data_IF_312383333871
#
_entry.id   IF_312383333871
#
_cell.length_a   1.000
_cell.length_b   1.000
_cell.length_c   1.000
_cell.angle_alpha   90.00
_cell.angle_beta   90.00
_cell.angle_gamma   90.00
#
_symmetry.space_group_name_H-M   'P 1'
#
loop_
_entity.id
_entity.type
_entity.pdbx_description
1 polymer ?
#
# COMPACT_ATOMS: atom_id res chain seq x y z
N UNK A 1 62.44 -46.72 30.74
CA UNK A 1 61.56 -45.87 29.84
C UNK A 1 61.29 -45.41 28.71
N UNK A 2 60.97 -45.66 27.82
CA UNK A 2 60.61 -45.24 26.69
C UNK A 2 59.51 -45.72 25.36
N UNK A 3 58.35 -45.74 25.81
CA UNK A 3 57.09 -46.72 24.70
C UNK A 3 57.23 -45.28 23.89
N UNK A 4 56.34 -45.85 22.77
CA UNK A 4 56.03 -45.07 21.69
C UNK A 4 55.89 -44.97 20.38
N UNK A 5 54.19 -45.63 20.11
CA UNK A 5 53.55 -45.03 20.12
C UNK A 5 53.22 -45.60 18.67
N UNK A 6 52.19 -46.63 18.11
CA UNK A 6 51.38 -47.12 17.39
C UNK A 6 50.41 -45.76 16.36
N UNK A 7 50.77 -45.84 14.93
CA UNK A 7 49.47 -45.46 14.46
C UNK A 7 48.30 -45.82 14.29
N UNK A 8 47.14 -44.58 14.41
CA UNK A 8 45.96 -44.85 13.80
C UNK A 8 45.32 -44.30 13.12
N UNK A 9 44.47 -45.19 11.63
CA UNK A 9 43.70 -44.82 10.34
C UNK A 9 42.52 -43.95 11.06
N UNK A 10 42.28 -42.88 10.74
CA UNK A 10 40.98 -42.70 11.15
C UNK A 10 40.03 -42.37 9.26
N UNK A 11 39.23 -43.03 9.53
CA UNK A 11 37.84 -43.39 8.88
C UNK A 11 37.08 -42.33 9.07
N UNK A 12 36.87 -41.12 8.81
CA UNK A 12 35.52 -39.97 8.97
C UNK A 12 35.13 -39.47 7.42
N UNK A 13 34.35 -39.48 7.27
CA UNK A 13 33.31 -38.94 5.98
C UNK A 13 32.54 -39.43 5.05
N UNK A 14 31.04 -39.47 5.50
CA UNK A 14 30.23 -39.63 4.68
C UNK A 14 29.24 -38.94 5.21
N UNK A 15 28.98 -37.63 4.96
CA UNK A 15 27.40 -36.53 5.32
C UNK A 15 27.11 -36.41 4.06
N UNK A 16 25.54 -37.22 4.54
CA UNK A 16 24.45 -37.10 3.64
C UNK A 16 24.19 -35.87 2.66
N UNK A 17 23.98 -36.13 1.61
CA UNK A 17 22.95 -35.33 0.70
C UNK A 17 22.21 -35.80 0.96
N UNK A 18 20.88 -34.96 0.89
CA UNK A 18 19.50 -34.91 0.98
C UNK A 18 19.04 -34.02 2.23
N UNK A 19 18.02 -32.21 1.56
CA UNK A 19 17.21 -31.80 2.74
C UNK A 19 17.29 -30.35 1.96
N UNK A 20 17.07 -29.63 1.27
CA UNK A 20 16.53 -28.22 1.03
C UNK A 20 15.53 -27.89 0.26
N UNK A 21 14.40 -28.66 0.55
CA UNK A 21 12.93 -28.68 -0.72
C UNK A 21 12.17 -28.13 0.31
N UNK A 22 12.15 -28.55 1.75
CA UNK A 22 11.09 -28.15 2.53
C UNK A 22 10.54 -27.25 2.94
N UNK A 23 11.59 -26.12 2.80
CA UNK A 23 11.02 -24.39 3.36
C UNK A 23 10.07 -24.11 2.26
N UNK A 24 10.27 -24.20 0.78
CA UNK A 24 9.22 -23.52 -0.03
C UNK A 24 8.20 -24.16 -0.03
N UNK A 25 7.59 -25.22 0.36
CA UNK A 25 6.32 -26.05 0.07
C UNK A 25 5.42 -25.46 1.48
N UNK A 26 6.38 -25.27 1.97
CA UNK A 26 5.62 -24.69 3.92
C UNK A 26 5.09 -23.36 3.81
N UNK A 27 6.15 -22.19 2.82
CA UNK A 27 5.43 -20.81 3.00
C UNK A 27 4.08 -20.99 2.07
N UNK A 28 4.75 -22.09 0.57
CA UNK A 28 3.25 -21.96 -0.20
C UNK A 28 1.70 -22.23 0.36
N UNK A 29 2.13 -23.28 1.42
CA UNK A 29 0.44 -23.53 1.83
C UNK A 29 0.23 -22.77 2.84
N UNK A 30 0.70 -21.86 3.29
CA UNK A 30 0.78 -20.38 4.23
C UNK A 30 0.01 -19.30 3.41
N UNK A 31 0.35 -19.55 2.23
CA UNK A 31 -0.46 -18.40 1.14
C UNK A 31 -1.49 -18.85 1.00
N UNK A 32 -1.51 -19.85 0.62
CA UNK A 32 -3.21 -20.97 0.04
C UNK A 32 -3.85 -20.73 1.38
N UNK A 33 -3.66 -21.28 2.92
CA UNK A 33 -4.55 -20.82 4.09
C UNK A 33 -4.96 -19.09 3.97
N UNK A 34 -3.73 -18.66 3.61
CA UNK A 34 -4.26 -17.15 3.76
C UNK A 34 -5.18 -16.28 2.78
N UNK A 35 -5.01 -17.23 1.71
CA UNK A 35 -6.47 -17.21 0.95
C UNK A 35 -7.62 -17.78 1.29
N UNK A 36 -7.61 -18.58 1.55
CA UNK A 36 -8.43 -19.39 2.04
C UNK A 36 -9.19 -18.48 2.67
N UNK A 37 -8.44 -17.99 4.15
CA UNK A 37 -9.04 -17.54 5.11
C UNK A 37 -9.62 -16.41 4.35
N UNK A 38 -8.79 -15.70 3.57
CA UNK A 38 -9.45 -13.91 3.35
C UNK A 38 -10.59 -14.77 2.12
N UNK A 39 -10.90 -15.65 2.03
CA UNK A 39 -12.16 -16.00 0.69
C UNK A 39 -13.11 -16.52 1.64
N UNK A 40 -13.02 -17.19 2.73
CA UNK A 40 -13.92 -17.22 4.23
C UNK A 40 -14.19 -16.43 4.92
N UNK A 41 -13.71 -15.29 5.09
CA UNK A 41 -13.42 -13.85 5.72
C UNK A 41 -14.30 -12.88 4.96
N UNK A 42 -13.99 -13.50 3.61
CA UNK A 42 -15.31 -12.66 2.28
C UNK A 42 -16.48 -12.80 2.83
N UNK A 43 -16.38 -14.62 2.49
CA UNK A 43 -17.99 -14.90 2.36
C UNK A 43 -18.77 -14.73 3.99
N UNK A 44 -17.67 -14.62 4.90
CA UNK A 44 -18.78 -14.72 6.52
C UNK A 44 -18.87 -12.99 6.22
N UNK A 45 -18.40 -12.33 6.07
CA UNK A 45 -19.15 -10.83 6.12
C UNK A 45 -20.23 -10.69 4.83
N UNK A 46 -20.20 -11.62 3.66
CA UNK A 46 -21.11 -11.47 2.85
C UNK A 46 -22.76 -11.80 3.19
N UNK A 47 -22.26 -12.92 4.50
CA UNK A 47 -23.16 -13.79 5.56
C UNK A 47 -24.16 -12.93 6.08
N UNK A 48 -22.77 -11.72 6.72
CA UNK A 48 -23.02 -11.03 7.95
C UNK A 48 -23.97 -9.68 6.71
N UNK A 49 -23.91 -9.47 5.83
CA UNK A 49 -24.33 -8.37 5.18
C UNK A 49 -26.12 -9.27 5.02
N UNK A 50 -26.52 -10.09 4.41
CA UNK A 50 -27.62 -10.73 4.54
C UNK A 50 -28.13 -11.18 5.51
N UNK A 51 -28.29 -11.13 6.69
CA UNK A 51 -28.96 -11.10 7.80
C UNK A 51 -28.91 -9.66 8.67
N UNK A 52 -28.39 -8.77 7.95
CA UNK A 52 -28.42 -7.17 8.14
C UNK A 52 -29.35 -6.21 7.48
N UNK A 53 -30.20 -6.70 6.47
CA UNK A 53 -30.50 -5.61 5.04
C UNK A 53 -29.68 -5.11 4.65
N UNK A 54 -28.24 -4.99 4.25
CA UNK A 54 -27.39 -4.54 3.74
C UNK A 54 -27.86 -4.82 2.37
N UNK A 55 -28.24 -3.98 1.45
CA UNK A 55 -28.63 -4.34 0.31
C UNK A 55 -28.29 -3.18 -1.15
N UNK A 56 -27.39 -2.04 -0.69
CA UNK A 56 -26.63 -1.56 -1.66
C UNK A 56 -25.24 -1.81 -1.52
N UNK A 57 -24.71 -1.57 -2.98
CA UNK A 57 -23.08 -2.31 -3.18
C UNK A 57 -22.92 -0.58 -4.35
N UNK A 58 -21.67 -0.19 -4.05
CA UNK A 58 -21.03 0.34 -5.56
C UNK A 58 -19.69 0.61 -5.06
N UNK A 59 -18.89 0.16 -5.95
CA UNK A 59 -17.75 0.97 -6.21
C UNK A 59 -17.48 2.44 -6.66
N UNK A 60 -16.39 2.37 -5.77
CA UNK A 60 -15.89 4.55 -6.06
C UNK A 60 -14.47 4.57 -6.81
N UNK A 61 -13.93 5.28 -7.06
CA UNK A 61 -12.54 5.77 -7.68
C UNK A 61 -12.49 6.82 -6.31
N UNK A 62 -11.09 7.18 -5.68
CA UNK A 62 -11.06 7.96 -5.03
C UNK A 62 -9.13 8.41 -6.12
N UNK A 63 -9.31 9.41 -6.17
CA UNK A 63 -7.98 10.24 -6.67
C UNK A 63 -7.45 11.15 -5.55
N UNK A 64 -6.37 11.08 -4.97
CA UNK A 64 -5.89 11.93 -4.10
C UNK A 64 -4.35 12.80 -5.14
N UNK A 65 -4.80 14.20 -5.10
CA UNK A 65 -3.22 14.77 -5.16
C UNK A 65 -2.55 14.84 -4.47
N UNK A 66 -0.73 14.99 -5.14
CA UNK A 66 -0.18 15.03 -4.04
C UNK A 66 0.03 16.57 -3.11
N UNK A 67 -0.55 17.09 -3.53
CA UNK A 67 -0.71 18.72 -2.48
C UNK A 67 -2.21 18.26 -1.31
N UNK A 68 -2.99 17.39 -1.82
CA UNK A 68 -3.88 16.91 -0.79
C UNK A 68 -3.47 15.74 -0.30
N UNK A 69 -1.70 15.30 -0.15
CA UNK A 69 -1.81 14.31 0.85
C UNK A 69 -0.65 14.40 1.26
N UNK A 70 -0.61 14.11 2.99
CA UNK A 70 0.37 14.24 3.50
C UNK A 70 0.87 13.26 4.76
N UNK A 71 2.21 12.42 4.86
CA UNK A 71 2.50 11.63 5.52
C UNK A 71 3.49 12.45 6.46
N UNK A 72 2.82 12.53 8.18
CA UNK A 72 3.50 12.85 9.50
C UNK A 72 4.47 11.77 10.19
N UNK A 73 5.46 12.05 10.96
CA UNK A 73 5.84 11.58 11.77
C UNK A 73 6.00 12.49 13.27
N UNK A 74 5.54 11.54 14.14
CA UNK A 74 5.68 12.32 15.04
C UNK A 74 6.72 12.96 15.91
N UNK A 75 8.18 12.65 15.73
CA UNK A 75 9.09 11.95 16.35
C UNK A 75 9.95 12.40 15.83
N UNK A 76 10.33 13.04 14.77
CA UNK A 76 11.36 13.21 13.42
C UNK A 76 11.19 15.20 13.32
N UNK A 77 12.27 15.93 13.32
CA UNK A 77 12.16 16.89 12.39
C UNK A 77 12.56 16.68 11.47
N UNK A 78 12.68 15.89 10.62
CA UNK A 78 13.27 15.57 9.15
C UNK A 78 12.69 13.94 8.65
N UNK A 79 11.99 14.37 7.38
CA UNK A 79 11.69 12.85 7.55
C UNK A 79 12.25 12.00 6.04
N UNK A 80 13.73 12.48 6.15
CA UNK A 80 15.03 12.37 5.35
C UNK A 80 15.78 11.35 6.69
N UNK A 81 15.70 9.51 6.47
CA UNK A 81 16.46 9.15 7.30
C UNK A 81 18.06 9.77 7.43
N UNK A 82 18.76 9.75 8.64
CA UNK A 82 19.71 10.23 8.90
C UNK A 82 20.93 8.46 8.23
N UNK A 83 22.06 8.24 7.22
CA UNK A 83 22.31 7.67 7.22
C UNK A 83 22.86 6.81 8.46
N UNK A 84 22.53 4.96 8.49
CA UNK A 84 22.55 4.02 8.94
C UNK A 84 21.60 4.22 10.25
N UNK A 85 20.59 4.98 10.05
CA UNK A 85 19.19 4.85 11.00
C UNK A 85 17.84 4.19 10.41
N UNK A 86 18.23 3.82 9.57
CA UNK A 86 16.92 3.06 9.11
C UNK A 86 16.33 1.83 10.11
N UNK A 87 16.79 1.18 10.74
CA UNK A 87 16.75 0.33 11.65
C UNK A 87 15.78 1.01 13.15
N UNK A 88 16.27 2.23 13.33
CA UNK A 88 16.37 3.16 14.62
C UNK A 88 14.89 3.58 14.17
N UNK A 89 14.28 4.01 12.97
CA UNK A 89 12.70 4.35 12.67
C UNK A 89 11.50 4.07 13.17
N UNK A 90 11.30 4.48 13.98
CA UNK A 90 9.81 4.37 14.83
C UNK A 90 8.62 5.17 13.96
N UNK A 91 8.35 4.51 13.45
CA UNK A 91 6.56 5.16 12.92
C UNK A 91 5.48 4.73 13.73
N UNK A 92 5.68 4.57 15.12
CA UNK A 92 4.49 4.76 15.87
C UNK A 92 3.89 6.06 15.82
N UNK A 93 2.68 6.10 15.48
CA UNK A 93 2.23 7.40 15.80
C UNK A 93 2.43 8.80 14.60
N UNK A 94 2.70 7.44 13.48
CA UNK A 94 2.95 8.58 12.13
C UNK A 94 1.72 8.57 11.54
N UNK A 95 0.97 9.41 10.69
CA UNK A 95 -0.12 9.91 10.21
C UNK A 95 -0.19 10.10 8.35
N UNK A 96 -0.95 9.48 7.95
CA UNK A 96 -1.08 9.66 7.04
C UNK A 96 -2.53 10.50 6.59
N UNK A 97 -2.66 11.79 6.36
CA UNK A 97 -3.61 12.57 5.97
C UNK A 97 -3.41 12.89 4.08
N UNK A 98 -5.07 12.55 3.85
CA UNK A 98 -5.44 12.27 2.70
C UNK A 98 -6.27 13.29 2.33
N UNK A 99 -6.92 14.04 1.29
CA UNK A 99 -8.63 14.15 0.75
C UNK A 99 -8.16 14.28 -0.67
N UNK A 100 -9.06 13.27 -1.09
CA UNK A 100 -8.83 12.69 -2.84
C UNK A 100 -10.68 13.17 -3.47
N UNK A 101 -10.87 13.62 -4.75
CA UNK A 101 -12.27 13.74 -5.19
C UNK A 101 -12.74 12.42 -5.43
N UNK A 102 -14.04 12.15 -5.62
CA UNK A 102 -14.53 10.40 -5.60
C UNK A 102 -15.28 10.49 -6.98
N UNK A 103 -14.81 9.58 -7.63
CA UNK A 103 -15.48 9.16 -9.29
C UNK A 103 -15.98 7.96 -9.34
N UNK A 104 -17.15 7.96 -10.89
CA UNK A 104 -17.57 6.95 -11.47
C UNK A 104 -16.83 5.93 -11.46
N UNK A 105 -15.49 4.96 -11.24
CA UNK A 105 -15.22 3.40 -12.10
C UNK A 105 -15.40 3.39 -13.22
N UNK A 106 -16.67 3.81 -14.58
CA UNK A 106 -16.79 3.86 -15.21
C UNK A 106 -15.84 5.01 -15.99
N UNK A 107 -15.59 6.47 -15.30
CA UNK A 107 -15.16 7.59 -16.25
C UNK A 107 -13.50 7.65 -15.58
N UNK A 108 -13.22 6.70 -14.61
CA UNK A 108 -11.48 6.59 -14.42
C UNK A 108 -10.95 5.92 -15.03
N UNK A 109 -9.97 6.16 -16.04
CA UNK A 109 -9.37 5.10 -17.01
C UNK A 109 -7.82 5.16 -16.26
N UNK A 110 -7.12 3.96 -16.19
CA UNK A 110 -5.74 3.72 -15.67
C UNK A 110 -4.91 2.87 -16.32
N UNK A 111 -3.92 3.97 -16.98
CA UNK A 111 -3.17 3.60 -17.74
C UNK A 111 -1.86 2.36 -17.16
N UNK A 112 -1.63 1.81 -17.82
CA UNK A 112 -0.04 1.41 -17.20
C UNK A 112 0.95 2.05 -17.88
N UNK A 113 1.83 2.99 -16.85
CA UNK A 113 2.78 3.89 -17.30
C UNK A 113 4.20 2.93 -16.66
N UNK A 114 4.23 2.01 -17.79
CA UNK A 114 6.00 1.06 -17.51
C UNK A 114 7.14 1.82 -17.48
N UNK A 115 6.70 3.35 -17.51
CA UNK A 115 8.25 4.25 -17.50
C UNK A 115 8.51 4.46 -19.07
N UNK A 116 7.65 3.59 -19.97
CA UNK A 116 8.21 3.89 -21.52
C UNK A 116 7.71 5.26 -22.05
N UNK A 117 6.76 5.88 -21.52
CA UNK A 117 6.82 7.13 -21.94
C UNK A 117 7.49 8.49 -21.87
N UNK A 118 7.65 8.74 -23.53
CA UNK A 118 8.48 10.11 -22.88
C UNK A 118 7.64 11.07 -21.87
N UNK A 119 6.62 11.28 -21.26
CA UNK A 119 6.02 11.85 -20.26
C UNK A 119 6.16 11.47 -18.88
N UNK A 120 6.82 10.39 -18.60
CA UNK A 120 7.50 9.63 -17.19
C UNK A 120 8.64 9.92 -17.27
N UNK A 121 9.76 10.95 -18.48
CA UNK A 121 11.21 11.00 -18.01
C UNK A 121 11.04 12.75 -17.55
N UNK A 122 11.31 12.69 -16.40
CA UNK A 122 11.69 13.47 -15.26
C UNK A 122 12.66 14.63 -15.71
N UNK A 123 13.86 13.57 -16.05
CA UNK A 123 14.87 14.55 -17.14
C UNK A 123 16.05 13.07 -17.32
N UNK A 124 16.75 13.92 -18.60
CA UNK A 124 17.33 13.05 -19.76
C UNK A 124 17.99 11.18 -19.38
N UNK A 125 18.24 10.86 -18.29
CA UNK A 125 18.24 9.43 -18.10
C UNK A 125 18.01 8.73 -16.60
N UNK A 126 17.17 9.44 -16.01
CA UNK A 126 17.13 8.37 -14.85
C UNK A 126 14.91 8.69 -14.61
N UNK A 127 14.20 7.49 -14.68
CA UNK A 127 12.84 7.17 -14.77
C UNK A 127 12.36 7.24 -13.56
N UNK A 128 11.57 8.33 -13.37
CA UNK A 128 10.45 7.73 -11.85
C UNK A 128 9.25 6.96 -12.11
N UNK A 129 9.70 6.13 -10.87
CA UNK A 129 8.71 5.13 -11.36
C UNK A 129 7.51 4.59 -10.16
N UNK A 130 6.15 4.90 -10.43
CA UNK A 130 4.79 5.19 -10.06
C UNK A 130 4.84 3.99 -9.41
N UNK A 131 3.89 4.30 -7.88
CA UNK A 131 3.53 3.05 -7.23
C UNK A 131 2.78 2.23 -8.03
N UNK A 132 2.32 0.52 -8.19
CA UNK A 132 1.79 -0.32 -9.23
C UNK A 132 1.93 0.09 -10.62
N UNK A 133 2.87 1.04 -11.32
CA UNK A 133 3.47 1.28 -12.66
C UNK A 133 2.12 1.74 -13.14
N UNK A 134 1.25 2.26 -12.53
CA UNK A 134 -0.36 2.37 -13.46
C UNK A 134 -0.44 4.20 -13.22
N UNK A 135 -0.70 4.89 -13.90
CA UNK A 135 -1.37 6.21 -13.46
C UNK A 135 -2.52 6.45 -13.98
N UNK A 136 -3.90 7.48 -13.62
CA UNK A 136 -4.68 7.70 -14.32
C UNK A 136 -4.52 8.43 -15.45
N UNK A 137 -5.22 8.38 -16.77
CA UNK A 137 -5.02 8.76 -18.19
C UNK A 137 -5.70 10.14 -18.10
N UNK A 138 -6.42 10.82 -17.30
CA UNK A 138 -6.72 11.86 -17.45
C UNK A 138 -7.37 12.19 -16.09
N UNK A 139 -7.60 13.05 -15.34
CA UNK A 139 -8.24 13.31 -14.49
C UNK A 139 -9.40 14.25 -14.03
N UNK A 140 -10.73 13.79 -14.28
CA UNK A 140 -11.82 14.57 -14.01
C UNK A 140 -12.00 15.50 -13.26
N UNK A 141 -12.67 16.76 -13.68
CA UNK A 141 -12.75 17.74 -12.65
C UNK A 141 -13.38 17.25 -11.48
N UNK A 142 -12.77 17.66 -10.28
CA UNK A 142 -13.53 17.48 -8.99
C UNK A 142 -14.88 18.07 -8.65
N UNK A 143 -16.15 17.43 -8.70
CA UNK A 143 -17.00 17.29 -7.75
C UNK A 143 -16.33 18.62 -6.43
N UNK A 144 -16.91 19.43 -5.74
CA UNK A 144 -16.46 19.65 -4.30
C UNK A 144 -17.35 18.84 -3.39
N UNK A 145 -18.97 18.24 -3.70
CA UNK A 145 -19.45 17.49 -3.16
C UNK A 145 -19.18 16.28 -3.27
N UNK A 146 -18.33 15.44 -4.14
CA UNK A 146 -17.79 14.04 -3.95
C UNK A 146 -16.20 13.98 -3.72
N UNK A 147 -16.06 13.85 -2.45
CA UNK A 147 -14.92 13.48 -1.57
C UNK A 147 -14.39 12.35 -0.72
N UNK A 148 -13.06 11.95 -0.31
CA UNK A 148 -13.12 11.43 0.57
C UNK A 148 -11.89 11.41 1.14
N UNK A 149 -12.06 11.90 2.26
CA UNK A 149 -10.77 12.19 2.98
C UNK A 149 -10.82 11.60 4.29
N UNK A 150 -9.57 11.69 5.12
CA UNK A 150 -9.25 11.04 6.38
C UNK A 150 -8.10 10.84 7.15
N UNK A 151 -7.71 10.18 8.07
CA UNK A 151 -6.58 10.42 8.60
C UNK A 151 -6.40 8.70 9.00
N UNK A 152 -5.27 8.09 8.79
CA UNK A 152 -5.02 6.68 9.27
C UNK A 152 -3.43 6.87 9.95
N UNK A 153 -3.59 6.42 11.06
CA UNK A 153 -2.72 6.48 12.49
C UNK A 153 -1.85 5.29 12.43
N UNK A 154 -1.09 4.73 12.35
CA UNK A 154 -0.10 3.61 12.51
C UNK A 154 0.22 3.43 14.32
N UNK A 155 -0.55 2.23 14.61
CA UNK A 155 -1.07 1.90 15.85
C UNK A 155 -0.30 0.92 16.13
N UNK A 156 0.50 0.20 15.38
CA UNK A 156 1.76 -1.36 15.47
C UNK A 156 2.66 -0.76 14.59
N UNK A 157 3.94 -0.84 14.86
CA UNK A 157 5.29 -0.81 14.35
C UNK A 157 5.84 -1.95 14.42
N UNK A 158 6.97 -2.00 13.53
CA UNK A 158 8.12 -3.01 13.67
C UNK A 158 9.33 -2.33 13.15
N UNK A 159 10.37 -0.94 13.64
CA UNK A 159 11.02 -0.24 12.64
C UNK A 159 10.25 0.37 11.99
N UNK A 160 10.82 0.31 10.65
CA UNK A 160 10.40 0.88 9.40
C UNK A 160 9.07 0.49 8.98
N UNK A 161 8.50 -1.10 9.66
CA UNK A 161 7.16 -1.45 9.11
C UNK A 161 6.23 -0.78 9.74
N UNK A 162 5.09 -0.36 9.11
CA UNK A 162 3.74 -0.46 9.79
C UNK A 162 2.97 -2.09 10.30
N UNK A 163 2.65 -2.46 11.33
CA UNK A 163 1.95 -3.81 10.97
C UNK A 163 0.55 -3.24 11.48
N UNK A 164 0.40 -2.31 11.68
CA UNK A 164 -1.44 -2.20 11.78
C UNK A 164 -2.06 -0.68 11.96
N UNK A 165 -2.80 -0.22 11.77
CA UNK A 165 -3.15 1.11 11.48
C UNK A 165 -5.01 1.08 12.02
N UNK A 166 -4.97 2.09 12.34
CA UNK A 166 -6.68 3.19 12.33
C UNK A 166 -6.85 4.09 11.69
N UNK A 167 -7.55 4.17 10.79
CA UNK A 167 -8.57 5.19 10.08
C UNK A 167 -9.88 5.49 10.45
N UNK A 168 -9.85 7.44 10.42
CA UNK A 168 -11.00 7.41 10.27
C UNK A 168 -10.97 8.12 9.27
N UNK A 169 -12.40 8.31 8.57
CA UNK A 169 -12.71 8.33 6.78
C UNK A 169 -13.87 8.81 6.66
N UNK A 170 -13.95 9.92 5.85
CA UNK A 170 -15.02 10.13 5.50
C UNK A 170 -15.27 10.24 3.94
N UNK A 171 -16.87 9.47 3.58
CA UNK A 171 -16.71 9.20 1.90
C UNK A 171 -18.15 10.35 1.87
N UNK A 172 -17.95 11.20 1.07
CA UNK A 172 -18.90 12.39 0.77
C UNK A 172 -19.62 12.14 -0.51
N UNK A 173 -20.29 11.80 -0.85
CA UNK A 173 -21.24 11.57 -2.12
C UNK A 173 -22.48 12.88 -2.35
N UNK A 174 -22.44 14.03 -2.51
CA UNK A 174 -23.01 14.84 -2.66
C UNK A 174 -23.65 16.15 -1.44
N UNK A 175 -24.97 16.72 -2.00
CA UNK A 175 -25.19 17.55 -0.94
C UNK A 175 -23.96 18.87 -0.18
N UNK A 176 -23.67 19.05 -1.78
CA UNK A 176 -21.92 19.97 -1.13
C UNK A 176 -21.80 19.75 -0.25
N UNK A 177 -20.89 18.61 0.09
CA UNK A 177 -20.34 17.89 0.50
C UNK A 177 -21.16 17.78 2.37
N UNK A 178 -22.14 17.64 2.76
CA UNK A 178 -22.81 16.81 3.24
C UNK A 178 -23.42 15.89 4.00
N UNK A 179 -23.70 15.26 3.11
CA UNK A 179 -24.12 13.89 2.57
C UNK A 179 -22.70 12.93 2.68
N UNK A 180 -22.36 12.72 3.77
CA UNK A 180 -21.33 12.21 4.05
C UNK A 180 -21.45 10.30 5.07
N UNK A 181 -20.76 9.30 4.63
CA UNK A 181 -20.31 8.45 5.86
C UNK A 181 -19.15 8.00 6.45
N UNK A 182 -19.31 8.33 7.63
CA UNK A 182 -18.26 8.09 8.55
C UNK A 182 -17.98 6.39 8.90
N UNK A 183 -16.72 6.66 8.46
CA UNK A 183 -15.99 5.36 8.44
C UNK A 183 -15.04 5.28 9.32
N UNK A 184 -14.92 3.94 9.89
CA UNK A 184 -13.56 3.23 10.57
C UNK A 184 -13.17 1.88 10.01
N UNK A 185 -11.78 2.25 9.90
CA UNK A 185 -11.12 1.15 9.09
C UNK A 185 -9.82 1.10 10.21
N UNK A 186 -10.02 -0.34 11.31
CA UNK A 186 -8.87 -0.90 11.82
C UNK A 186 -8.53 -1.81 11.47
N UNK A 187 -7.00 -2.17 10.96
CA UNK A 187 -7.02 -3.77 10.59
C UNK A 187 -5.64 -4.06 10.51
N UNK A 188 -5.03 -5.48 10.61
CA UNK A 188 -3.67 -5.55 10.36
C UNK A 188 -3.11 -5.14 8.98
N UNK A 189 -1.95 -4.19 9.07
CA UNK A 189 -1.78 -3.49 7.58
C UNK A 189 -0.16 -3.87 7.75
N UNK A 190 -0.02 -4.47 7.14
CA UNK A 190 1.65 -4.95 7.06
C UNK A 190 2.11 -4.13 5.93
N UNK A 191 3.07 -3.25 6.17
CA UNK A 191 3.49 -2.13 5.18
C UNK A 191 4.77 -1.48 5.28
N UNK A 192 5.90 -1.31 4.76
CA UNK A 192 6.78 -0.63 4.90
C UNK A 192 6.55 0.46 3.79
N UNK A 193 6.68 2.22 3.95
CA UNK A 193 6.05 2.98 2.97
C UNK A 193 7.73 3.38 2.77
N UNK A 194 8.56 2.94 3.03
CA UNK A 194 10.01 2.80 2.13
C UNK A 194 10.31 1.67 1.50
N UNK A 195 9.30 0.23 1.33
CA UNK A 195 9.74 -1.10 0.32
C UNK A 195 10.10 -0.46 -0.78
N UNK A 196 11.20 -0.51 -1.40
CA UNK A 196 11.40 -0.70 -3.09
C UNK A 196 11.28 -2.18 -3.87
N UNK A 197 9.74 -2.11 -4.50
CA UNK A 197 9.71 -3.72 -5.30
C UNK A 197 10.73 -3.45 -6.43
N UNK A 198 11.49 -5.03 -7.23
CA UNK A 198 12.20 -4.75 -8.34
C UNK A 198 11.14 -5.54 -9.08
N UNK A 199 10.68 -4.73 -10.58
CA UNK A 199 9.80 -4.68 -11.29
C UNK A 199 11.00 -4.88 -12.54
N UNK A 200 10.80 -6.48 -13.24
CA UNK A 200 11.42 -6.60 -14.60
C UNK A 200 10.61 -5.91 -15.64
N UNK A 201 10.95 -5.26 -16.79
CA UNK A 201 10.69 -4.51 -17.56
C UNK A 201 10.68 -5.51 -18.49
N UNK A 202 9.85 -5.54 -19.93
CA UNK A 202 10.31 -6.12 -21.40
C UNK A 202 11.29 -6.27 -21.80
N UNK A 203 12.20 -5.04 -21.59
CA UNK A 203 13.60 -5.07 -22.06
C UNK A 203 14.77 -5.85 -21.19
N UNK A 204 14.12 -6.05 -20.52
CA UNK A 204 15.35 -7.06 -19.42
C UNK A 204 16.08 -6.24 -18.46
N UNK A 205 15.58 -5.26 -18.24
CA UNK A 205 15.76 -3.93 -17.52
C UNK A 205 14.99 -4.26 -15.74
N UNK A 206 15.99 -3.91 -14.67
CA UNK A 206 15.00 -3.92 -13.32
C UNK A 206 14.96 -2.84 -12.81
N UNK A 207 13.27 -2.51 -12.93
CA UNK A 207 12.95 -0.70 -12.80
C UNK A 207 12.46 -1.23 -11.16
N UNK A 208 12.83 -0.23 -10.19
CA UNK A 208 12.80 -0.27 -8.74
C UNK A 208 11.03 1.15 -8.57
N UNK A 209 10.51 0.17 -8.20
CA UNK A 209 8.99 1.02 -7.91
C UNK A 209 8.64 0.68 -6.23
N UNK A 210 8.20 1.69 -5.83
CA UNK A 210 7.23 1.86 -4.42
C UNK A 210 6.70 0.69 -4.02
N UNK A 211 6.29 0.25 -3.49
CA UNK A 211 5.27 -0.96 -2.75
C UNK A 211 4.29 -0.07 -2.49
N UNK A 212 2.99 -0.92 -3.32
CA UNK A 212 1.81 -0.31 -3.00
C UNK A 212 1.26 -0.94 -1.67
N UNK A 213 0.44 -0.24 -0.74
CA UNK A 213 -0.66 -0.83 0.64
C UNK A 213 -0.92 -1.76 0.15
N UNK A 214 -1.34 -2.38 1.54
CA UNK A 214 -2.35 -4.21 1.35
C UNK A 214 -4.01 -2.98 1.13
N UNK A 215 -4.72 -4.19 0.24
CA UNK A 215 -6.21 -3.41 1.11
C UNK A 215 -6.62 -3.58 2.34
N UNK A 216 -7.53 -3.11 2.97
CA UNK A 216 -7.60 -2.98 4.26
C UNK A 216 -9.48 -2.40 3.89
N UNK A 217 -9.78 -3.07 5.31
CA UNK A 217 -11.64 -3.30 5.40
C UNK A 217 -11.68 -2.49 6.33
N UNK A 218 -12.92 -1.28 6.01
CA UNK A 218 -13.66 -0.53 6.83
C UNK A 218 -14.85 -0.73 7.25
N UNK A 219 -15.18 -0.46 8.73
CA UNK A 219 -16.48 -0.38 8.67
C UNK A 219 -17.22 1.16 9.26
N UNK A 220 -18.47 1.45 8.23
CA UNK A 220 -19.36 2.32 8.36
C UNK A 220 -19.93 2.26 9.61
N UNK A 221 -19.94 3.46 10.42
CA UNK A 221 -20.45 3.55 11.45
C UNK A 221 -21.21 4.52 12.12
N UNK A 222 -22.01 5.32 10.95
CA UNK A 222 -22.90 6.21 10.36
C UNK A 222 -22.88 7.33 9.47
N UNK A 223 -23.56 7.88 9.23
CA UNK A 223 -23.37 9.16 8.30
C UNK A 223 -23.89 10.25 8.65
N UNK A 224 -24.06 11.28 7.71
CA UNK A 224 -24.58 12.62 7.91
C UNK A 224 -25.53 12.97 6.81
N UNK A 225 -26.57 14.36 6.50
CA UNK A 225 -27.59 14.37 5.55
C UNK A 225 -28.41 13.22 5.17
N UNK A 226 -28.26 12.94 4.05
CA UNK A 226 -28.77 11.50 3.51
C UNK A 226 -28.65 10.65 4.07
N UNK A 227 -27.58 10.41 4.81
CA UNK A 227 -26.80 8.93 5.20
C UNK A 227 -26.51 8.60 6.53
N UNK A 228 -27.98 9.46 7.51
CA UNK A 228 -28.08 9.36 8.46
C UNK A 228 -28.62 7.82 8.60
N UNK A 229 -27.96 7.53 10.28
CA UNK A 229 -28.46 5.90 10.35
C UNK A 229 -27.52 4.78 9.03
N UNK A 230 -26.94 5.13 8.46
CA UNK A 230 -25.62 4.75 7.46
C UNK A 230 -25.34 3.27 8.45
N UNK A 231 -25.22 2.15 7.43
CA UNK A 231 -24.28 1.05 8.63
C UNK A 231 -23.73 0.43 7.74
N UNK A 232 -22.73 -0.24 7.14
CA UNK A 232 -22.18 -1.31 6.31
C UNK A 232 -20.59 -1.72 6.34
N UNK A 233 -20.03 -1.70 5.63
CA UNK A 233 -18.64 -1.88 5.48
C UNK A 233 -18.10 -1.62 3.69
N UNK A 234 -16.84 -1.25 3.83
CA UNK A 234 -16.01 -1.06 2.80
C UNK A 234 -14.70 -1.69 2.74
N UNK A 235 -14.43 -1.42 1.92
CA UNK A 235 -13.17 -2.05 1.08
C UNK A 235 -12.24 -1.35 0.38
N UNK A 236 -11.03 -0.58 0.95
CA UNK A 236 -10.33 0.42 0.47
C UNK A 236 -8.84 -0.56 -0.25
N UNK A 237 -8.83 -0.23 -1.65
CA UNK A 237 -7.64 -0.73 -2.46
C UNK A 237 -6.92 0.13 -3.15
N UNK A 238 -5.67 0.15 -2.58
CA UNK A 238 -4.82 1.22 -3.62
C UNK A 238 -4.51 0.97 -5.08
N UNK A 239 -5.12 1.49 -6.14
CA UNK A 239 -4.10 0.79 -7.18
C UNK A 239 -2.69 1.53 -7.98
N UNK A 240 -2.76 2.59 -7.70
CA UNK A 240 -1.67 3.67 -7.94
C UNK A 240 -1.74 4.54 -6.74
N UNK A 241 -0.01 4.33 -6.65
CA UNK A 241 0.58 5.52 -5.68
C UNK A 241 1.92 6.77 -6.37
N UNK A 242 2.01 7.34 -5.69
CA UNK A 242 3.28 8.71 -6.22
C UNK A 242 4.22 7.91 -6.58
N UNK A 243 5.31 8.58 -6.75
CA UNK A 243 6.71 7.97 -7.04
C UNK A 243 7.53 8.02 -5.89
N UNK A 244 8.45 7.25 -5.10
CA UNK A 244 9.48 7.35 -4.05
C UNK A 244 9.65 8.53 -3.41
N UNK A 245 8.99 8.50 -2.21
CA UNK A 245 9.82 9.93 -1.66
C UNK A 245 11.10 9.69 -1.74
N UNK A 246 12.09 10.96 -1.64
CA UNK A 246 13.65 11.34 -1.79
C UNK A 246 13.48 10.26 -0.86
N UNK A 247 14.58 8.77 -1.08
CA UNK A 247 15.15 8.10 -0.37
C UNK A 247 16.60 8.26 -0.73
N UNK A 248 17.62 8.92 -0.79
CA UNK A 248 19.25 8.32 -0.88
C UNK A 248 19.69 7.22 -0.46
N UNK A 249 19.66 6.11 -1.30
CA UNK A 249 20.45 5.25 -1.39
C UNK A 249 22.01 5.52 -1.70
N UNK A 250 22.46 5.65 -0.40
CA UNK A 250 23.95 5.90 -0.33
C UNK A 250 24.73 4.64 -1.34
N UNK A 251 25.34 5.43 -2.83
CA UNK A 251 26.25 4.37 -3.18
C UNK A 251 27.10 3.54 -2.88
N UNK A 252 26.85 1.99 -3.09
CA UNK A 252 27.55 0.94 -2.37
C UNK A 252 28.87 1.14 -3.06
N UNK A 253 30.03 1.06 -1.99
CA UNK A 253 31.27 1.73 -2.53
C UNK A 253 31.93 0.47 -3.43
N UNK A 254 31.50 -0.67 -3.75
CA UNK A 254 31.58 -1.41 -4.75
C UNK A 254 30.68 -1.67 -5.85
N UNK A 255 29.76 -0.64 -6.30
CA UNK A 255 29.33 -0.51 -7.25
C UNK A 255 28.87 1.43 -7.56
N UNK A 256 29.70 1.75 -8.54
CA UNK A 256 29.45 3.14 -8.74
C UNK A 256 28.36 3.13 -9.61
N UNK A 257 27.76 2.57 -10.25
CA UNK A 257 26.38 2.23 -11.17
C UNK A 257 25.06 1.96 -10.21
N UNK A 258 25.04 2.27 -8.86
CA UNK A 258 24.02 2.17 -8.11
C UNK A 258 23.38 3.42 -8.07
N UNK A 259 22.70 4.02 -9.09
CA UNK A 259 22.14 5.23 -9.62
C UNK A 259 21.08 6.01 -7.85
N UNK A 260 22.01 6.62 -7.54
CA UNK A 260 21.07 7.30 -7.11
C UNK A 260 19.68 8.28 -7.39
N UNK A 261 18.78 8.24 -6.83
CA UNK A 261 17.95 9.24 -6.95
C UNK A 261 17.53 10.02 -6.21
N UNK A 262 18.49 11.26 -6.84
CA UNK A 262 18.83 12.44 -5.97
C UNK A 262 17.82 12.92 -5.21
N UNK A 263 17.85 13.76 -4.16
CA UNK A 263 16.27 14.31 -3.34
C UNK A 263 15.70 15.36 -3.67
N UNK A 264 16.41 15.54 -4.47
CA UNK A 264 15.81 16.98 -4.64
C UNK A 264 14.36 17.18 -5.78
N UNK A 265 14.10 16.00 -5.93
CA UNK A 265 12.60 16.08 -6.79
C UNK A 265 11.42 16.27 -6.17
N UNK A 266 10.64 16.58 -6.49
CA UNK A 266 8.89 16.53 -5.80
C UNK A 266 8.54 15.21 -5.99
N UNK A 267 7.91 14.66 -5.16
CA UNK A 267 6.98 13.27 -5.46
C UNK A 267 6.08 13.71 -6.46
N UNK A 268 5.67 12.69 -7.64
CA UNK A 268 4.70 13.38 -9.05
C UNK A 268 4.07 11.89 -8.76
N UNK A 269 2.99 12.16 -9.31
CA UNK A 269 2.21 11.06 -9.79
C UNK A 269 0.51 11.55 -8.60
N UNK A 270 -0.17 10.50 -8.70
CA UNK A 270 -1.57 10.12 -8.14
C UNK A 270 -1.74 9.07 -7.33
N UNK A 271 -2.31 9.19 -6.51
CA UNK A 271 -2.54 8.04 -5.14
C UNK A 271 -4.10 7.97 -5.85
N UNK A 272 -4.74 6.59 -6.15
CA UNK A 272 -5.83 5.80 -6.70
C UNK A 272 -5.94 4.57 -6.14
N UNK A 273 -7.31 4.97 -5.09
CA UNK A 273 -7.74 4.00 -4.12
C UNK A 273 -9.29 3.71 -5.08
N UNK A 274 -9.40 2.15 -4.73
CA UNK A 274 -10.81 1.79 -4.92
C UNK A 274 -11.35 1.16 -3.80
N UNK A 275 -12.41 2.20 -3.80
CA UNK A 275 -13.32 2.13 -2.26
C UNK A 275 -14.81 1.15 -2.84
N UNK A 276 -14.93 -0.25 -2.18
CA UNK A 276 -16.24 -0.79 -2.64
C UNK A 276 -17.12 -0.37 -1.45
N UNK A 277 -17.73 -0.25 -1.34
CA UNK A 277 -19.19 0.28 -0.34
C UNK A 277 -20.08 -0.54 -0.15
N UNK A 278 -20.59 -1.09 0.43
CA UNK A 278 -21.68 -2.04 0.85
C UNK A 278 -22.88 -1.69 2.28
N UNK A 279 -23.96 -0.87 2.18
CA UNK A 279 -24.55 -0.61 3.08
C UNK A 279 -25.85 -0.67 3.17
N UNK A 280 -26.92 -0.46 4.69
CA UNK A 280 -28.47 -0.60 4.53
C UNK A 280 -28.99 0.79 3.29
N UNK A 281 -28.30 2.08 3.09
CA UNK A 281 -28.65 3.32 2.31
C UNK A 281 -28.41 3.21 1.27
N UNK A 282 -29.46 3.57 -0.09
CA UNK A 282 -29.04 4.25 -1.00
C UNK A 282 -27.90 4.68 -1.15
N UNK A 283 -26.82 4.52 -2.50
CA UNK A 283 -25.69 5.00 -2.89
C UNK A 283 -25.91 5.65 -4.32
N UNK A 284 -25.65 7.38 -4.17
CA UNK A 284 -25.60 7.65 -5.66
C UNK A 284 -24.59 7.70 -6.54
N UNK A 285 -24.57 7.84 -7.72
CA UNK A 285 -23.78 8.06 -9.08
C UNK A 285 -22.57 8.93 -8.29
N UNK A 286 -21.60 8.78 -8.47
CA UNK A 286 -20.44 9.54 -8.96
C UNK A 286 -20.27 10.42 -9.97
N UNK A 287 -19.91 11.44 -10.10
CA UNK A 287 -19.87 12.29 -11.69
C UNK A 287 -18.66 12.27 -12.00
#
# INVERSE_FOLDING_TARGET
MKFTAAAAITVFGLTAFCCSTVKGVEANELKLRAREKMRKDKVERQLQANDAGLVFSRGYVCITRQQDFAFVIPQQQSIVPTPGQLGELNLLGSSTIQSGGIYDPADVQIIDRLGTSAADNFLTDKRGQFAGQRQPKFIPQKDPGFFFNGECVATQVAGAQILGHSCLLNLCLGGGGYNCLAIYAGSKFVFNPFEQTLVATFEGGKNVVPSLPPSYPGTIIGGTGLFVGAVGYIDVTTITGSTLTPAERFPDESNPNSGSIDANFPQAGYITQKINVVTNVPLPVAP
#
